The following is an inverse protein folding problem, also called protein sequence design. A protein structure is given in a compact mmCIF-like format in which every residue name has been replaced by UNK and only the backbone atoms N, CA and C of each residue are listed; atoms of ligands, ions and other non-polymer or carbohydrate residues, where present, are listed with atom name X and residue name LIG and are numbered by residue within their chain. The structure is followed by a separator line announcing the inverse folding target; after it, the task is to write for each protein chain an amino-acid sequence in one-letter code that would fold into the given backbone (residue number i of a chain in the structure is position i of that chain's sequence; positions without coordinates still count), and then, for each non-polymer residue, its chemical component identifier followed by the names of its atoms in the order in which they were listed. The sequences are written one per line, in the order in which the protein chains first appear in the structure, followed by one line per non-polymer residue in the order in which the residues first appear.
data_IF_634248351288
#
_entry.id   IF_634248351288
#
_cell.length_a   1.000
_cell.length_b   1.000
_cell.length_c   1.000
_cell.angle_alpha   90.00
_cell.angle_beta   90.00
_cell.angle_gamma   90.00
#
_symmetry.space_group_name_H-M   'P 1'
#
loop_
_entity.id
_entity.type
_entity.pdbx_description
1 polymer ?
#
# COMPACT_ATOMS: atom_id res chain seq x y z
N UNK A 1 19.54 -0.89 0.48
CA UNK A 1 18.45 -0.57 -0.81
C UNK A 1 17.73 -1.57 -0.77
N UNK A 2 16.34 -0.59 -0.03
CA UNK A 2 15.20 -1.70 0.27
C UNK A 2 14.52 -2.14 -0.96
N UNK A 3 14.34 -3.89 -1.18
CA UNK A 3 13.81 -4.25 -2.47
C UNK A 3 12.24 -4.03 -1.63
N UNK A 4 11.61 -4.00 -3.01
CA UNK A 4 10.05 -4.19 -2.45
C UNK A 4 9.41 -4.64 -3.92
N UNK A 5 8.36 -5.54 -3.63
CA UNK A 5 7.18 -5.70 -4.47
C UNK A 5 6.26 -5.85 -4.61
N UNK A 6 5.51 -5.62 -5.69
CA UNK A 6 3.84 -4.78 -6.26
C UNK A 6 3.58 -6.11 -6.34
N UNK A 7 2.52 -6.68 -6.01
CA UNK A 7 1.31 -7.40 -5.93
C UNK A 7 0.17 -6.88 -6.52
N UNK A 8 -0.28 -7.59 -7.47
CA UNK A 8 -1.98 -7.40 -7.90
C UNK A 8 -3.06 -8.31 -7.63
N UNK A 9 -4.07 -7.95 -7.17
CA UNK A 9 -5.11 -9.20 -7.58
C UNK A 9 -5.19 -9.43 -8.82
N UNK A 10 -6.03 -10.66 -9.19
CA UNK A 10 -6.42 -11.04 -10.63
C UNK A 10 -6.84 -9.57 -11.13
N UNK A 11 -8.11 -9.13 -10.01
CA UNK A 11 -9.53 -8.65 -10.92
C UNK A 11 -9.19 -7.07 -10.43
N UNK A 12 -7.53 -6.53 -10.19
CA UNK A 12 -7.31 -5.34 -9.86
C UNK A 12 -8.41 -4.75 -8.68
N UNK A 13 -8.66 -5.11 -7.58
CA UNK A 13 -9.21 -5.14 -6.86
C UNK A 13 -8.87 -4.67 -5.53
N UNK A 14 -7.16 -5.16 -5.11
CA UNK A 14 -6.27 -5.03 -4.78
C UNK A 14 -4.97 -4.59 -5.09
N UNK A 15 -4.11 -4.14 -4.33
CA UNK A 15 -2.60 -3.93 -4.08
C UNK A 15 -2.07 -4.38 -3.29
N UNK A 16 -1.03 -5.20 -3.39
CA UNK A 16 0.29 -5.10 -2.14
C UNK A 16 1.56 -4.93 -2.50
N UNK A 17 2.32 -4.45 -1.09
CA UNK A 17 3.30 -3.93 -1.24
C UNK A 17 4.52 -4.87 -0.04
N UNK A 18 5.30 -5.75 -0.47
CA UNK A 18 5.80 -6.23 0.28
C UNK A 18 7.59 -6.40 0.34
N UNK A 19 7.77 -5.99 1.43
CA UNK A 19 9.87 -5.82 1.49
C UNK A 19 10.01 -7.49 1.50
N UNK A 20 10.59 -7.36 0.82
CA UNK A 20 12.04 -8.80 0.15
C UNK A 20 13.01 -8.92 1.46
N UNK A 21 12.98 -8.09 2.15
CA UNK A 21 14.43 -8.19 3.76
C UNK A 21 13.72 -8.61 4.39
N UNK A 22 12.46 -8.38 4.71
CA UNK A 22 12.05 -9.63 6.10
C UNK A 22 10.75 -9.62 6.25
N UNK A 23 9.83 -9.57 4.75
CA UNK A 23 8.93 -10.18 4.45
C UNK A 23 7.52 -9.59 4.74
N UNK A 24 7.50 -8.48 5.20
CA UNK A 24 6.67 -7.30 5.87
C UNK A 24 5.26 -7.12 4.19
N UNK A 25 4.50 -7.50 4.47
CA UNK A 25 3.52 -6.24 3.57
C UNK A 25 3.49 -4.88 4.29
N UNK A 26 3.97 -4.21 3.74
CA UNK A 26 3.88 -2.25 4.31
C UNK A 26 2.88 -1.43 3.33
N UNK A 27 2.43 -1.92 2.51
CA UNK A 27 1.19 -1.35 1.51
C UNK A 27 0.37 -2.35 1.69
N UNK A 28 -0.86 -1.77 1.89
CA UNK A 28 -2.22 -2.57 1.05
C UNK A 28 -3.79 -1.21 0.65
N UNK A 29 -3.47 -1.62 -0.05
CA UNK A 29 -4.79 -0.92 -1.39
C UNK A 29 -5.68 -2.17 -1.52
N UNK A 30 -7.17 -1.23 -1.19
CA UNK A 30 -8.30 -2.57 -1.13
C UNK A 30 -9.61 -1.43 -1.19
N UNK A 31 -10.51 -2.81 -1.47
CA UNK A 31 -12.09 -1.78 -1.50
C UNK A 31 -12.27 -0.86 -0.39
N UNK A 32 -12.02 -1.46 0.37
CA UNK A 32 -12.36 -0.96 2.07
C UNK A 32 -11.39 -0.20 2.90
N UNK A 33 -10.10 0.56 2.56
CA UNK A 33 -8.93 1.14 2.98
C UNK A 33 -8.28 1.09 2.53
N UNK A 34 -6.55 1.79 3.24
CA UNK A 34 -5.64 1.89 2.59
C UNK A 34 -4.92 1.21 4.04
N UNK A 35 -4.05 0.61 3.64
CA UNK A 35 -2.94 0.41 5.04
C UNK A 35 -1.48 0.63 3.88
N UNK A 36 -0.64 1.76 5.25
CA UNK A 36 0.44 1.53 4.80
C UNK A 36 1.24 1.39 6.67
N UNK A 37 1.90 0.56 6.33
CA UNK A 37 2.56 -0.06 7.97
C UNK A 37 4.47 0.51 7.98
N UNK A 38 4.70 0.32 8.74
CA UNK A 38 6.16 0.16 9.24
C UNK A 38 6.28 -1.18 8.71
N UNK A 39 7.54 -1.73 8.52
CA UNK A 39 8.34 -2.95 8.57
C UNK A 39 7.94 -3.52 9.45
N UNK A 40 7.88 -5.43 9.72
CA UNK A 40 8.20 -5.48 11.24
C UNK A 40 9.50 -5.84 11.41
N UNK A 41 10.76 -5.08 11.13
CA UNK A 41 11.99 -4.89 11.69
C UNK A 41 11.74 -3.40 11.77
N UNK A 42 11.43 -2.80 11.74
CA UNK A 42 11.29 -1.10 11.96
C UNK A 42 9.97 -1.59 13.80
N UNK A 43 9.03 -1.98 13.20
CA UNK A 43 8.25 -2.66 14.78
C UNK A 43 9.03 -3.50 15.97
N UNK A 44 9.69 -4.18 15.38
CA UNK A 44 10.90 -5.06 16.42
C UNK A 44 11.91 -3.79 17.30
N UNK A 45 11.71 -2.69 16.53
CA UNK A 45 12.72 -1.37 17.12
C UNK A 45 11.72 -0.33 17.73
N UNK A 46 10.31 -0.90 18.10
CA UNK A 46 9.61 0.22 18.71
C UNK A 46 8.74 0.98 17.71
N UNK A 47 9.22 1.09 16.46
CA UNK A 47 7.79 1.89 16.04
C UNK A 47 6.46 1.34 15.92
N UNK A 48 5.73 2.08 15.68
CA UNK A 48 3.87 1.42 15.16
C UNK A 48 3.67 0.90 14.18
N UNK A 49 3.10 -0.05 14.19
CA UNK A 49 2.70 -0.97 13.24
C UNK A 49 1.98 0.44 11.90
N UNK A 50 0.44 0.90 12.53
CA UNK A 50 0.46 2.04 11.27
C UNK A 50 1.34 3.55 11.11
N UNK A 51 1.28 3.49 9.74
CA UNK A 51 2.07 4.68 9.66
C UNK A 51 1.02 5.50 9.13
N UNK A 52 -0.24 4.77 7.95
CA UNK A 52 -1.34 5.90 7.87
C UNK A 52 -2.03 4.74 7.13
N UNK A 53 -3.30 4.72 7.90
CA UNK A 53 -4.42 3.38 7.65
C UNK A 53 -6.09 4.23 7.54
N UNK A 54 -6.75 4.00 6.64
CA UNK A 54 -7.94 4.31 6.28
C UNK A 54 -8.91 3.11 6.24
N UNK A 55 -10.08 3.17 7.15
CA UNK A 55 -11.31 2.47 6.98
C UNK A 55 -12.40 3.01 6.40
N UNK A 56 -12.98 2.15 5.22
CA UNK A 56 -14.15 2.55 4.79
C UNK A 56 -13.75 2.54 3.04
N UNK A 57 -14.95 2.80 2.02
CA UNK A 57 -14.82 2.56 0.52
C UNK A 57 -13.55 4.01 0.19
N UNK A 58 -12.81 3.21 -0.34
CA UNK A 58 -12.01 4.13 -0.79
C UNK A 58 -12.35 4.77 -1.90
N UNK A 59 -11.43 6.40 -2.21
CA UNK A 59 -11.98 7.22 -3.47
C UNK A 59 -10.65 7.60 -4.20
N UNK A 60 -10.61 8.17 -5.55
CA UNK A 60 -9.80 8.67 -6.23
C UNK A 60 -8.68 9.29 -4.96
N UNK A 61 -8.91 10.07 -4.25
CA UNK A 61 -7.80 10.63 -3.52
C UNK A 61 -7.05 9.53 -2.45
N UNK A 62 -7.95 8.39 -2.26
CA UNK A 62 -6.97 8.00 -1.45
C UNK A 62 -6.12 7.20 -2.34
N UNK A 63 -6.45 6.63 -3.38
CA UNK A 63 -5.63 5.74 -4.59
C UNK A 63 -4.23 6.62 -4.96
N UNK A 64 -4.51 8.29 -4.68
CA UNK A 64 -3.48 8.81 -5.40
C UNK A 64 -2.66 8.86 -4.39
N UNK A 65 -2.66 9.14 -2.60
CA UNK A 65 -2.58 9.35 -1.62
C UNK A 65 -1.57 7.60 -1.04
N UNK A 66 -2.27 6.68 -1.60
CA UNK A 66 -1.35 5.33 -1.74
C UNK A 66 0.22 5.63 -2.69
N UNK A 67 -0.13 5.63 -4.02
CA UNK A 67 0.86 5.67 -4.58
C UNK A 67 1.66 7.12 -4.37
N UNK A 68 1.50 7.82 -4.16
CA UNK A 68 2.53 8.86 -3.35
C UNK A 68 3.34 8.52 -2.41
N UNK A 69 2.54 7.81 -1.41
CA UNK A 69 2.97 7.66 -0.17
C UNK A 69 3.84 6.54 -0.45
N UNK A 70 3.63 5.51 -1.28
CA UNK A 70 4.33 3.87 -2.00
C UNK A 70 5.99 4.85 -2.83
N UNK A 71 5.84 5.80 -3.34
CA UNK A 71 7.02 6.56 -3.77
C UNK A 71 7.89 7.17 -2.62
N UNK A 72 6.89 7.80 -2.32
CA UNK A 72 7.99 9.06 -1.31
C UNK A 72 8.52 7.60 0.14
N UNK A 73 8.10 6.79 0.33
CA UNK A 73 8.50 5.75 1.42
C UNK A 73 9.41 4.72 1.05
N UNK A 74 9.09 4.04 -0.05
CA UNK A 74 9.69 2.63 -0.40
C UNK A 74 10.46 3.01 -1.60
N UNK A 75 10.23 4.08 -2.29
CA UNK A 75 10.62 4.44 -4.20
C UNK A 75 10.03 3.73 -4.62
N UNK A 76 8.63 2.61 -4.70
CA UNK A 76 8.21 1.91 -4.95
C UNK A 76 6.69 2.91 -5.58
N UNK A 77 7.00 3.17 -7.47
CA UNK A 77 6.10 3.53 -8.00
C UNK A 77 4.65 2.65 -8.83
N UNK A 78 4.09 2.39 -8.31
CA UNK A 78 2.64 1.93 -8.35
C UNK A 78 2.09 2.39 -9.28
N UNK A 79 1.86 1.26 -10.65
CA UNK A 79 1.13 1.47 -11.50
C UNK A 79 -0.23 1.89 -12.09
N UNK A 80 -0.47 3.17 -12.61
CA UNK A 80 -1.82 3.69 -12.32
C UNK A 80 -2.91 2.77 -12.76
N UNK A 81 -2.89 2.15 -13.21
CA UNK A 81 -3.20 1.09 -13.56
C UNK A 81 -3.66 -0.54 -12.73
N UNK A 82 -2.84 -0.36 -11.58
CA UNK A 82 -2.28 -1.78 -10.72
C UNK A 82 -3.97 -1.42 -10.63
N UNK A 83 -4.96 -0.83 -10.25
CA UNK A 83 -6.41 -0.78 -8.98
C UNK A 83 -7.42 -0.45 -10.36
N UNK A 84 -8.48 -1.13 -10.41
CA UNK A 84 -9.51 -1.20 -11.26
C UNK A 84 -10.51 0.43 -10.59
N UNK A 85 -10.06 1.58 -11.22
CA UNK A 85 -10.86 2.75 -10.55
C UNK A 85 -12.17 2.64 -10.67
N UNK A 86 -12.79 2.08 -11.44
CA UNK A 86 -14.37 2.09 -11.18
C UNK A 86 -14.49 1.46 -10.21
N UNK A 87 -13.86 0.73 -8.96
CA UNK A 87 -14.64 -0.23 -7.92
C UNK A 87 -13.91 1.10 -6.93
N UNK A 88 -13.74 3.10 -6.92
CA UNK A 88 -13.58 3.64 -6.33
C UNK A 88 -15.05 4.40 -6.19
N UNK A 89 -15.20 4.80 -4.72
CA UNK A 89 -16.68 5.41 -4.38
C UNK A 89 -16.16 6.80 -5.26
N UNK A 90 -17.56 7.48 -5.29
CA UNK A 90 -17.65 8.46 -5.80
C UNK A 90 -17.10 9.64 -5.21
#
# INVERSE_FOLDING_TARGET
MDCYEVQLSEGRNAVWIHSLIDGSTVGRFGRMGVDLHNSITDQRQGMSECRLCTHGPVTRADWQLFREKALEWWGVDVPANAFDLRLLAK
#
